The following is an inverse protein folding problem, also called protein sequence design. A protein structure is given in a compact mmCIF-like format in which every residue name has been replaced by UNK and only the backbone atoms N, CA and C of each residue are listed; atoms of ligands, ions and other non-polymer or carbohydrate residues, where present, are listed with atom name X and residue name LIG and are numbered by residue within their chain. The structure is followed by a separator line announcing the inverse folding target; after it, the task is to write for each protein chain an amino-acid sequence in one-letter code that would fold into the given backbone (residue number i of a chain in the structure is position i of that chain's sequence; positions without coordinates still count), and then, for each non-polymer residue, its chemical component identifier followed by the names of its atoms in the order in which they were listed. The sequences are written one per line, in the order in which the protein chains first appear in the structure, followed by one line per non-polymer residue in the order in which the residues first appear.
data_IF_957763477435
#
_entry.id   IF_957763477435
#
_cell.length_a   1.000
_cell.length_b   1.000
_cell.length_c   1.000
_cell.angle_alpha   90.00
_cell.angle_beta   90.00
_cell.angle_gamma   90.00
#
_symmetry.space_group_name_H-M   'P 1'
#
loop_
_entity.id
_entity.type
_entity.pdbx_description
1 polymer ?
#
# COMPACT_ATOMS: atom_id res chain seq x y z
N UNK A 1 -22.59 32.11 33.92
CA UNK A 1 -23.14 31.70 35.78
C UNK A 1 -22.32 30.27 35.51
N UNK A 2 -21.52 30.62 36.77
CA UNK A 2 -20.62 29.45 36.96
C UNK A 2 -21.31 28.19 37.58
N UNK A 3 -20.27 27.07 37.47
CA UNK A 3 -20.20 26.35 38.91
C UNK A 3 -19.00 25.12 38.51
N UNK A 4 -17.72 25.43 38.59
CA UNK A 4 -16.78 24.66 38.88
C UNK A 4 -16.44 23.77 39.71
N UNK A 5 -16.28 22.77 40.17
CA UNK A 5 -15.23 22.16 41.60
C UNK A 5 -16.53 21.57 42.74
N UNK A 6 -16.10 20.25 42.60
CA UNK A 6 -16.22 19.72 44.10
C UNK A 6 -15.90 18.10 44.12
N UNK A 7 -14.47 18.37 43.76
CA UNK A 7 -13.92 17.05 44.08
C UNK A 7 -13.04 17.39 45.35
N UNK A 8 -14.07 15.88 46.69
CA UNK A 8 -13.93 16.48 47.75
C UNK A 8 -13.12 14.87 48.36
N UNK A 9 -12.23 14.86 48.53
CA UNK A 9 -10.93 13.86 49.45
C UNK A 9 -12.36 13.05 50.50
N UNK A 10 -12.16 12.18 50.22
CA UNK A 10 -12.55 10.79 51.17
C UNK A 10 -11.48 10.43 51.59
N UNK A 11 -10.65 10.35 52.87
CA UNK A 11 -9.79 9.58 53.25
C UNK A 11 -10.03 7.91 54.19
N UNK A 12 -9.85 7.19 53.92
CA UNK A 12 -9.52 5.74 54.27
C UNK A 12 -9.94 6.06 55.89
N UNK A 13 -10.82 4.85 56.48
CA UNK A 13 -10.70 4.61 57.37
C UNK A 13 -11.74 3.74 58.07
N UNK A 14 -11.47 2.49 57.94
CA UNK A 14 -11.85 0.91 58.47
C UNK A 14 -13.10 1.10 59.23
N UNK A 15 -13.48 0.19 58.83
CA UNK A 15 -14.39 -0.90 59.43
C UNK A 15 -14.58 -2.68 59.01
N UNK A 16 -14.21 -3.57 59.35
CA UNK A 16 -14.20 -4.90 59.13
C UNK A 16 -15.50 -5.29 58.81
N UNK A 17 -16.06 -5.07 57.64
CA UNK A 17 -17.28 -6.13 56.82
C UNK A 17 -17.03 -7.34 56.37
N UNK A 18 -17.00 -8.14 56.23
CA UNK A 18 -16.67 -9.38 55.11
C UNK A 18 -18.11 -9.25 54.58
N UNK A 19 -17.95 -8.21 53.38
CA UNK A 19 -19.04 -8.56 52.54
C UNK A 19 -18.63 -9.17 51.26
N UNK A 20 -19.32 -10.35 51.28
CA UNK A 20 -19.08 -11.13 50.05
C UNK A 20 -19.57 -10.79 48.60
N UNK A 21 -19.01 -10.01 48.44
CA UNK A 21 -18.74 -9.27 46.68
C UNK A 21 -18.61 -10.36 46.26
N UNK A 22 -19.67 -10.49 45.44
CA UNK A 22 -20.03 -11.30 44.44
C UNK A 22 -19.62 -10.52 43.27
N UNK A 23 -17.88 -10.43 42.86
CA UNK A 23 -17.47 -9.80 41.91
C UNK A 23 -18.03 -9.98 40.59
N UNK A 24 -18.99 -8.94 39.99
CA UNK A 24 -19.41 -9.08 39.05
C UNK A 24 -18.12 -8.74 38.43
N UNK A 25 -17.16 -9.55 38.18
CA UNK A 25 -16.32 -9.56 36.63
C UNK A 25 -16.94 -9.15 35.84
N UNK A 26 -16.96 -7.45 34.95
CA UNK A 26 -17.64 -7.15 34.08
C UNK A 26 -16.17 -7.41 33.02
N UNK A 27 -16.21 -8.77 33.20
CA UNK A 27 -15.70 -8.62 31.37
C UNK A 27 -16.06 -7.49 30.47
N UNK A 28 -14.76 -6.92 30.08
CA UNK A 28 -15.22 -5.98 29.07
C UNK A 28 -15.61 -7.09 27.77
N UNK A 29 -16.58 -6.54 27.24
CA UNK A 29 -17.57 -7.02 26.18
C UNK A 29 -15.82 -7.08 24.95
N UNK A 30 -15.56 -8.03 24.96
CA UNK A 30 -14.15 -8.13 23.65
C UNK A 30 -14.87 -7.23 22.50
N UNK A 31 -14.56 -6.07 21.72
CA UNK A 31 -14.63 -5.76 20.13
C UNK A 31 -14.61 -6.64 19.03
N UNK A 32 -15.90 -7.12 18.83
CA UNK A 32 -16.33 -8.06 18.18
C UNK A 32 -15.82 -7.56 16.35
N UNK A 33 -14.34 -7.44 15.80
CA UNK A 33 -13.79 -7.26 14.77
C UNK A 33 -14.48 -8.54 13.49
N UNK A 34 -15.69 -7.67 12.89
CA UNK A 34 -16.65 -8.36 11.95
C UNK A 34 -15.87 -8.41 10.86
N UNK A 35 -15.03 -9.39 10.25
CA UNK A 35 -14.03 -9.46 8.48
C UNK A 35 -15.64 -9.43 7.04
N UNK A 36 -15.51 -8.46 6.43
CA UNK A 36 -16.59 -8.61 5.47
C UNK A 36 -15.48 -8.71 4.38
N UNK A 37 -15.32 -10.19 2.94
CA UNK A 37 -14.24 -9.85 2.45
C UNK A 37 -14.64 -9.32 1.09
N UNK A 38 -13.76 -8.99 0.55
CA UNK A 38 -14.07 -7.95 -0.42
C UNK A 38 -13.01 -8.59 -1.61
N UNK A 39 -13.02 -8.25 -3.03
CA UNK A 39 -12.39 -8.68 -4.21
C UNK A 39 -12.39 -7.56 -5.27
N UNK A 40 -11.08 -7.56 -5.63
CA UNK A 40 -11.12 -6.12 -6.45
C UNK A 40 -10.42 -6.77 -7.63
N UNK A 41 -10.27 -6.42 -9.43
CA UNK A 41 -9.54 -6.57 -10.23
C UNK A 41 -9.06 -4.82 -9.85
N UNK A 42 -7.68 -5.24 -10.29
CA UNK A 42 -6.72 -3.86 -10.09
C UNK A 42 -5.96 -3.68 -11.44
N UNK A 43 -6.49 -2.57 -11.96
CA UNK A 43 -5.52 -2.23 -13.28
C UNK A 43 -4.49 -0.69 -12.69
N UNK A 44 -3.63 -0.04 -13.64
CA UNK A 44 -3.47 1.11 -13.20
C UNK A 44 -2.23 1.46 -13.63
N UNK A 45 -1.40 2.98 -13.29
CA UNK A 45 0.18 3.24 -13.45
C UNK A 45 0.69 4.28 -12.56
N UNK A 46 1.80 3.72 -13.08
CA UNK A 46 2.73 4.74 -12.24
C UNK A 46 3.82 5.45 -12.91
N UNK A 47 4.24 6.57 -12.46
CA UNK A 47 5.13 7.56 -13.02
C UNK A 47 6.24 7.67 -11.96
N UNK A 48 7.67 7.64 -12.87
CA UNK A 48 8.71 7.86 -12.73
C UNK A 48 8.95 9.35 -12.79
N UNK A 49 9.28 9.92 -11.59
CA UNK A 49 9.75 11.47 -11.40
C UNK A 49 10.72 12.13 -12.91
N UNK A 50 11.75 11.37 -12.55
CA UNK A 50 13.05 11.93 -12.88
C UNK A 50 13.19 10.98 -14.65
N UNK A 51 12.19 10.80 -14.94
CA UNK A 51 12.18 10.13 -16.27
C UNK A 51 11.02 10.46 -17.11
N UNK A 52 10.09 11.29 -16.06
CA UNK A 52 8.49 11.03 -16.98
C UNK A 52 7.90 10.17 -17.33
N UNK A 53 8.70 8.96 -17.32
CA UNK A 53 7.53 7.66 -18.13
C UNK A 53 7.00 7.30 -17.07
N UNK A 54 5.70 6.74 -17.70
CA UNK A 54 4.94 6.10 -17.08
C UNK A 54 5.27 4.70 -17.45
N UNK A 55 4.51 3.54 -16.29
CA UNK A 55 4.65 2.34 -16.55
C UNK A 55 3.39 1.82 -16.25
N UNK A 56 2.26 0.73 -17.26
CA UNK A 56 0.93 0.68 -16.55
C UNK A 56 1.26 -0.62 -15.71
N UNK A 57 0.24 -1.35 -15.03
CA UNK A 57 0.35 -2.52 -13.94
C UNK A 57 -1.39 -2.84 -14.22
N UNK A 58 -0.82 -3.92 -13.69
CA UNK A 58 -1.92 -5.20 -14.00
C UNK A 58 -2.09 -5.47 -15.45
N UNK A 59 -3.27 -6.19 -15.94
CA UNK A 59 -4.30 -6.44 -14.56
C UNK A 59 -3.84 -7.50 -13.81
N UNK A 60 -4.27 -7.06 -12.56
CA UNK A 60 -4.15 -7.95 -11.33
C UNK A 60 -5.51 -7.92 -10.45
N UNK A 61 -4.85 -8.03 -9.07
CA UNK A 61 -6.12 -8.47 -8.57
C UNK A 61 -5.92 -8.29 -6.90
N UNK A 62 -7.01 -7.75 -6.23
CA UNK A 62 -6.69 -7.19 -4.79
C UNK A 62 -7.95 -8.01 -3.71
N UNK A 63 -7.54 -8.76 -2.70
CA UNK A 63 -8.44 -10.18 -1.95
C UNK A 63 -7.97 -9.41 -0.39
N UNK A 64 -9.26 -9.18 0.29
CA UNK A 64 -9.11 -9.33 1.62
C UNK A 64 -10.54 -9.03 2.19
N UNK A 65 -10.05 -8.36 3.19
CA UNK A 65 -11.46 -8.27 4.30
C UNK A 65 -11.50 -6.72 4.23
N UNK A 66 -12.42 -6.11 4.73
CA UNK A 66 -12.89 -4.94 5.61
C UNK A 66 -13.03 -5.28 6.75
N UNK A 67 -13.05 -4.42 8.09
CA UNK A 67 -12.69 -5.07 9.17
C UNK A 67 -13.69 -4.00 10.11
N UNK A 68 -14.55 -4.08 10.47
CA UNK A 68 -15.91 -3.42 10.93
C UNK A 68 -15.34 -3.50 12.56
N UNK A 69 -14.78 -2.55 13.47
CA UNK A 69 -15.37 -2.24 14.88
C UNK A 69 -16.10 -1.93 15.35
N UNK A 70 -18.00 -2.92 15.62
CA UNK A 70 -19.09 -2.48 16.09
C UNK A 70 -19.12 -1.90 17.02
N UNK A 71 -17.76 -1.09 18.13
CA UNK A 71 -18.28 -0.35 19.37
C UNK A 71 -17.78 1.21 18.61
N UNK A 72 -17.08 1.59 17.46
CA UNK A 72 -16.72 2.20 17.41
C UNK A 72 -17.12 3.08 16.29
N UNK A 73 -17.37 2.10 15.15
CA UNK A 73 -17.91 2.50 14.30
C UNK A 73 -16.64 2.55 12.99
N UNK A 74 -15.31 2.32 13.22
CA UNK A 74 -14.14 2.10 12.64
C UNK A 74 -14.20 1.42 11.29
N UNK A 75 -13.74 1.28 10.06
CA UNK A 75 -14.06 0.49 8.87
C UNK A 75 -12.16 0.63 8.63
N UNK A 76 -11.66 -0.75 9.17
CA UNK A 76 -9.91 -1.02 8.48
C UNK A 76 -10.67 -1.90 7.29
N UNK A 77 -9.44 -2.08 6.61
CA UNK A 77 -8.88 -2.75 5.65
C UNK A 77 -7.69 -3.77 5.86
N UNK A 78 -7.40 -4.92 5.44
CA UNK A 78 -6.69 -5.96 5.38
C UNK A 78 -6.68 -6.41 3.85
N UNK A 79 -5.86 -6.63 2.70
CA UNK A 79 -6.06 -7.27 1.27
C UNK A 79 -4.63 -7.36 1.05
N UNK A 80 -4.71 -9.10 0.46
CA UNK A 80 -3.49 -9.19 -0.49
C UNK A 80 -3.19 -8.47 -2.18
N UNK A 81 -2.47 -8.00 -2.48
CA UNK A 81 -2.24 -7.57 -3.97
C UNK A 81 -1.76 -8.61 -4.71
N UNK A 82 -1.78 -8.60 -5.58
CA UNK A 82 -1.51 -9.56 -7.03
C UNK A 82 -1.32 -8.45 -8.18
N UNK A 83 -0.31 -8.38 -8.42
CA UNK A 83 0.01 -7.67 -10.01
C UNK A 83 1.23 -8.59 -10.74
N UNK A 84 0.60 -9.22 -11.76
CA UNK A 84 2.17 -9.11 -12.94
C UNK A 84 3.10 -8.52 -12.97
N UNK A 85 4.11 -8.98 -13.40
CA UNK A 85 5.25 -7.99 -13.77
C UNK A 85 4.86 -7.08 -14.99
N UNK A 86 5.63 -6.10 -14.78
CA UNK A 86 5.00 -4.51 -15.54
C UNK A 86 6.39 -4.61 -16.44
N UNK A 87 5.79 -4.04 -17.83
CA UNK A 87 7.02 -3.53 -19.02
C UNK A 87 6.99 -2.17 -18.77
N UNK A 88 8.48 -1.96 -18.21
CA UNK A 88 9.11 -0.37 -18.10
C UNK A 88 9.69 -0.62 -19.79
N UNK A 89 9.24 1.02 -20.21
CA UNK A 89 9.99 1.57 -21.56
C UNK A 89 10.11 2.85 -21.52
N UNK A 90 11.66 3.34 -21.43
CA UNK A 90 12.22 4.28 -20.93
C UNK A 90 12.99 4.90 -22.77
N UNK A 91 12.34 6.51 -22.62
CA UNK A 91 12.74 6.93 -23.94
C UNK A 91 13.91 7.99 -23.46
N UNK A 92 14.72 8.06 -23.60
CA UNK A 92 16.32 8.97 -23.44
C UNK A 92 16.73 9.65 -24.64
N UNK A 93 17.02 11.22 -24.76
CA UNK A 93 17.68 11.35 -25.54
C UNK A 93 16.86 11.73 -27.20
N UNK A 94 15.76 12.51 -26.57
CA UNK A 94 14.20 12.61 -27.87
C UNK A 94 14.36 10.94 -29.06
N UNK A 95 14.08 9.70 -28.22
CA UNK A 95 13.82 9.32 -28.86
C UNK A 95 15.07 8.37 -29.20
N UNK A 96 16.48 8.74 -29.30
CA UNK A 96 17.96 8.21 -29.94
C UNK A 96 18.24 6.81 -28.97
N UNK A 97 18.02 6.64 -27.48
CA UNK A 97 18.28 5.48 -26.76
C UNK A 97 17.00 4.97 -25.63
N UNK A 98 16.78 4.18 -26.14
CA UNK A 98 16.06 3.43 -25.36
C UNK A 98 16.12 1.85 -24.28
N UNK A 99 15.69 2.04 -23.21
CA UNK A 99 15.47 1.03 -21.98
C UNK A 99 14.24 0.58 -21.71
N UNK A 100 13.89 -1.02 -22.00
CA UNK A 100 13.27 -1.83 -22.07
C UNK A 100 13.44 -2.44 -20.07
N UNK A 101 12.86 -3.07 -19.52
CA UNK A 101 12.72 -3.87 -18.30
C UNK A 101 11.71 -4.54 -17.56
N UNK A 102 11.75 -5.80 -17.54
CA UNK A 102 10.63 -5.83 -16.73
C UNK A 102 10.47 -5.66 -14.98
N UNK A 103 9.69 -5.26 -14.39
CA UNK A 103 9.39 -4.55 -13.66
C UNK A 103 8.42 -5.98 -11.94
N UNK A 104 8.94 -6.12 -11.41
CA UNK A 104 8.25 -6.95 -10.60
C UNK A 104 8.12 -6.52 -9.18
N UNK A 105 6.78 -6.09 -8.62
CA UNK A 105 6.60 -6.08 -7.14
C UNK A 105 6.14 -6.68 -6.29
N UNK A 106 6.91 -7.41 -5.42
CA UNK A 106 6.40 -8.09 -4.28
C UNK A 106 5.71 -7.73 -3.03
N UNK A 107 4.76 -7.56 -2.64
CA UNK A 107 4.22 -7.42 -1.34
C UNK A 107 5.18 -8.32 -0.28
N UNK A 108 5.08 -7.58 0.79
CA UNK A 108 5.97 -8.23 1.75
C UNK A 108 4.82 -8.67 2.84
N UNK A 109 3.53 -8.47 2.25
CA UNK A 109 2.43 -9.24 3.66
C UNK A 109 1.09 -8.32 2.87
N UNK A 110 -0.10 -7.68 3.50
CA UNK A 110 -1.20 -7.35 3.35
C UNK A 110 -0.97 -6.26 3.22
N UNK A 111 -1.70 -5.28 2.05
CA UNK A 111 -1.92 -3.77 2.71
C UNK A 111 -3.21 -3.33 3.57
N UNK A 112 -2.96 -2.71 4.47
CA UNK A 112 -3.73 -1.98 5.74
C UNK A 112 -4.10 -1.17 5.37
N UNK A 113 -5.29 -0.42 5.38
CA UNK A 113 -5.75 0.55 5.44
C UNK A 113 -7.27 1.15 6.57
N UNK A 114 -7.24 2.35 6.46
CA UNK A 114 -8.46 3.06 7.15
C UNK A 114 -9.28 3.82 6.47
N UNK A 115 -10.56 3.92 6.94
CA UNK A 115 -11.62 4.59 6.28
C UNK A 115 -11.97 5.22 7.64
N UNK A 116 -12.50 6.42 7.09
CA UNK A 116 -12.29 7.58 8.70
C UNK A 116 -13.14 9.04 7.42
N UNK A 117 -14.09 9.56 7.96
CA UNK A 117 -15.00 10.40 7.07
C UNK A 117 -14.77 10.44 5.97
N UNK A 118 -15.07 9.35 5.35
CA UNK A 118 -14.84 8.86 3.89
C UNK A 118 -13.50 8.91 2.96
N UNK A 119 -12.48 9.07 4.02
CA UNK A 119 -11.34 8.93 3.30
C UNK A 119 -10.54 7.52 3.53
N UNK A 120 -10.39 6.87 2.48
CA UNK A 120 -9.49 6.03 2.67
C UNK A 120 -7.75 5.82 2.62
N UNK A 121 -7.62 5.73 3.39
CA UNK A 121 -6.02 5.81 3.29
C UNK A 121 -5.44 4.12 3.62
N UNK A 122 -4.47 3.92 2.62
CA UNK A 122 -3.67 2.38 2.78
C UNK A 122 -2.32 2.51 3.10
N UNK A 123 -1.59 1.69 3.25
CA UNK A 123 -0.79 1.42 3.71
C UNK A 123 0.30 0.28 3.02
N UNK A 124 1.49 0.01 2.61
CA UNK A 124 1.83 -1.31 2.46
C UNK A 124 3.55 -1.30 1.94
N UNK A 125 4.00 -2.65 2.50
CA UNK A 125 5.72 -2.36 1.68
C UNK A 125 5.83 -3.90 0.83
N UNK A 126 6.40 -3.29 0.21
CA UNK A 126 6.92 -4.26 -1.15
C UNK A 126 8.50 -4.33 -1.61
N UNK A 127 8.93 -5.16 -1.72
CA UNK A 127 10.46 -5.34 -2.43
C UNK A 127 9.85 -5.08 -4.12
N UNK A 128 11.06 -4.46 -4.99
CA UNK A 128 10.61 -4.26 -6.30
C UNK A 128 12.43 -4.82 -6.69
N UNK A 129 11.65 -5.68 -7.77
CA UNK A 129 12.82 -6.45 -8.89
C UNK A 129 12.95 -6.07 -10.01
N UNK A 130 13.76 -5.71 -10.53
CA UNK A 130 13.94 -5.46 -12.05
C UNK A 130 14.80 -6.72 -13.23
N UNK A 131 14.62 -7.27 -14.18
CA UNK A 131 14.92 -8.26 -14.95
C UNK A 131 14.51 -7.96 -16.40
N UNK A 132 15.21 -8.78 -17.43
CA UNK A 132 14.89 -8.59 -18.55
C UNK A 132 15.42 -7.49 -19.06
N UNK A 133 16.13 -7.10 -18.87
CA UNK A 133 17.17 -5.03 -19.20
C UNK A 133 17.07 -5.34 -20.40
N UNK A 134 17.06 -4.31 -21.48
CA UNK A 134 17.25 -4.12 -22.61
C UNK A 134 17.96 -2.67 -22.77
N UNK A 135 19.17 -2.53 -23.41
CA UNK A 135 19.45 -0.86 -23.70
C UNK A 135 20.25 -0.95 -25.07
N UNK A 136 19.83 0.31 -25.48
CA UNK A 136 20.78 0.69 -26.88
C UNK A 136 20.39 1.54 -27.39
N UNK A 137 20.60 1.83 -28.47
CA UNK A 137 19.96 2.62 -29.30
C UNK A 137 18.77 2.56 -30.32
N UNK A 138 17.84 2.80 -30.70
CA UNK A 138 16.73 2.84 -31.02
C UNK A 138 16.86 1.82 -32.21
N UNK A 139 18.21 1.31 -33.03
CA UNK A 139 18.26 0.22 -33.32
C UNK A 139 20.14 0.43 -33.34
N UNK A 140 20.43 -0.97 -32.88
CA UNK A 140 20.20 -1.79 -32.40
C UNK A 140 20.07 -1.95 -30.70
N UNK A 141 19.29 -2.64 -30.50
CA UNK A 141 18.78 -2.50 -28.97
C UNK A 141 19.28 -3.67 -28.20
N UNK A 142 20.53 -3.81 -26.95
CA UNK A 142 21.30 -4.84 -26.55
C UNK A 142 20.47 -5.17 -25.55
N UNK A 143 20.93 -6.76 -25.21
CA UNK A 143 20.31 -7.56 -23.88
C UNK A 143 21.73 -6.99 -22.71
N UNK A 144 20.99 -6.44 -21.36
CA UNK A 144 22.24 -6.07 -20.85
C UNK A 144 21.97 -7.78 -19.50
N UNK A 145 23.57 -7.92 -19.34
CA UNK A 145 23.87 -9.35 -18.49
C UNK A 145 23.16 -8.99 -17.09
N UNK A 146 21.95 -9.60 -17.01
CA UNK A 146 21.35 -9.45 -15.28
C UNK A 146 20.96 -11.07 -14.60
N UNK A 147 21.28 -11.29 -13.73
CA UNK A 147 20.98 -12.71 -12.56
C UNK A 147 19.90 -12.65 -12.53
N UNK A 148 18.44 -13.10 -12.51
CA UNK A 148 17.55 -13.57 -12.38
C UNK A 148 17.50 -13.16 -10.79
N UNK A 149 16.78 -12.78 -10.34
CA UNK A 149 16.42 -12.65 -8.88
C UNK A 149 17.87 -11.46 -7.88
N UNK A 150 18.73 -10.91 -8.88
CA UNK A 150 19.51 -10.50 -8.17
C UNK A 150 19.17 -9.03 -8.27
N UNK A 151 18.93 -8.27 -8.98
CA UNK A 151 18.65 -6.63 -9.28
C UNK A 151 17.13 -6.50 -8.82
N UNK A 152 17.08 -6.04 -7.27
CA UNK A 152 16.43 -5.76 -6.53
C UNK A 152 16.73 -3.98 -5.60
N UNK A 153 15.71 -4.01 -4.97
CA UNK A 153 14.95 -2.65 -4.21
C UNK A 153 16.63 -3.09 -2.57
N UNK A 154 17.42 -2.20 -2.31
CA UNK A 154 18.11 -2.32 -1.53
C UNK A 154 17.48 -1.90 -0.12
N UNK A 155 16.32 -1.48 0.08
CA UNK A 155 15.29 -1.69 0.72
C UNK A 155 13.99 -1.64 0.78
N UNK A 156 12.79 -2.05 1.48
CA UNK A 156 11.24 -2.18 0.91
C UNK A 156 11.28 -1.09 0.65
N UNK A 157 10.50 -0.79 -0.32
CA UNK A 157 9.65 0.75 -0.67
C UNK A 157 8.17 0.64 0.21
N UNK A 158 7.78 1.84 0.53
CA UNK A 158 6.62 1.97 1.33
C UNK A 158 5.76 2.56 0.43
N UNK A 159 4.56 2.16 0.11
CA UNK A 159 3.16 2.82 -0.26
C UNK A 159 2.15 3.31 0.25
N UNK A 160 2.04 4.29 0.16
CA UNK A 160 0.68 5.06 1.04
C UNK A 160 -0.11 5.53 -0.04
N UNK A 161 -1.54 5.06 -0.38
CA UNK A 161 -2.24 5.33 -1.63
C UNK A 161 -3.67 5.85 -0.43
N UNK A 162 -4.09 7.05 -0.95
CA UNK A 162 -5.21 7.39 -0.57
C UNK A 162 -6.41 7.30 -1.70
N UNK A 163 -8.10 7.23 -0.96
CA UNK A 163 -9.09 8.11 -1.51
C UNK A 163 -9.84 9.16 -0.72
N UNK A 164 -10.65 9.99 -2.06
CA UNK A 164 -11.11 10.97 -1.28
C UNK A 164 -12.78 10.37 -1.66
N UNK A 165 -13.61 10.82 -0.80
CA UNK A 165 -15.20 10.42 -0.27
C UNK A 165 -15.53 9.07 -1.37
N UNK A 166 -14.96 7.86 -0.65
CA UNK A 166 -15.06 6.78 -1.02
C UNK A 166 -16.61 6.55 -0.95
N UNK A 167 -16.93 5.60 -1.90
CA UNK A 167 -18.38 5.16 -1.78
C UNK A 167 -17.76 3.78 -1.90
N UNK A 168 -17.62 2.65 -0.76
CA UNK A 168 -17.47 1.47 -0.76
C UNK A 168 -18.39 0.71 -1.36
N UNK A 169 -19.55 1.33 -1.56
CA UNK A 169 -20.42 0.07 -2.85
C UNK A 169 -20.63 0.29 -4.26
N UNK A 170 -19.49 1.37 -4.74
CA UNK A 170 -19.16 1.75 -6.16
C UNK A 170 -18.82 0.73 -6.94
N UNK A 171 -19.00 0.58 -8.26
CA UNK A 171 -18.32 -0.66 -9.00
C UNK A 171 -16.61 -0.20 -8.98
N UNK A 172 -16.55 0.98 -8.65
CA UNK A 172 -14.98 1.24 -8.95
C UNK A 172 -14.58 1.96 -8.16
N UNK A 173 -13.40 2.12 -7.35
CA UNK A 173 -12.53 3.22 -6.96
C UNK A 173 -11.03 3.26 -6.81
N UNK A 174 -10.89 4.47 -7.42
CA UNK A 174 -9.43 4.73 -7.91
C UNK A 174 -8.65 5.48 -6.74
N UNK A 175 -7.83 5.15 -6.06
CA UNK A 175 -6.47 4.87 -5.60
C UNK A 175 -5.15 5.50 -5.69
N UNK A 176 -4.66 6.64 -5.56
CA UNK A 176 -3.85 7.22 -5.76
C UNK A 176 -2.83 7.72 -4.53
N UNK A 177 -1.23 7.95 -4.89
CA UNK A 177 -0.18 8.11 -4.08
C UNK A 177 1.46 9.03 -4.80
N UNK A 178 1.92 8.96 -3.92
CA UNK A 178 3.11 9.33 -4.00
C UNK A 178 4.46 8.09 -3.14
N UNK A 179 5.71 7.97 -3.83
CA UNK A 179 6.34 6.98 -3.47
C UNK A 179 7.60 7.06 -3.63
N UNK A 180 8.62 6.93 -3.18
CA UNK A 180 9.87 6.77 -3.40
C UNK A 180 10.85 5.13 -3.83
N UNK A 181 11.30 5.19 -4.91
CA UNK A 181 11.96 4.37 -5.65
C UNK A 181 13.26 4.39 -4.70
N UNK A 182 13.31 2.95 -4.03
CA UNK A 182 14.39 2.87 -3.50
C UNK A 182 15.78 2.79 -4.70
N UNK A 183 16.81 2.99 -3.85
CA UNK A 183 18.27 1.96 -4.45
C UNK A 183 18.33 1.37 -4.78
N UNK A 184 18.37 0.69 -6.12
CA UNK A 184 18.90 -0.87 -6.25
C UNK A 184 20.06 -0.96 -6.07
N UNK A 185 20.26 -2.64 -6.05
CA UNK A 185 21.57 -3.60 -6.09
C UNK A 185 21.48 -5.19 -6.36
N UNK A 186 22.67 -5.23 -6.90
CA UNK A 186 23.03 -6.05 -8.25
C UNK A 186 22.51 -6.37 -9.02
N UNK A 187 22.34 -5.26 -9.42
CA UNK A 187 21.81 -4.56 -10.79
C UNK A 187 23.08 -4.98 -11.84
N UNK A 188 24.65 -5.13 -11.35
CA UNK A 188 25.71 -4.99 -12.47
C UNK A 188 25.75 -3.94 -13.14
N UNK A 189 25.86 -3.98 -14.30
CA UNK A 189 26.25 -2.61 -15.48
C UNK A 189 25.46 -1.69 -14.97
N UNK A 190 24.07 -2.22 -14.43
CA UNK A 190 22.82 -0.88 -14.15
C UNK A 190 22.26 -0.28 -13.39
N UNK A 191 23.11 -1.15 -12.29
CA UNK A 191 23.48 0.10 -10.61
C UNK A 191 23.34 1.43 -10.69
N UNK A 192 24.33 1.99 -11.08
CA UNK A 192 24.45 3.55 -12.35
C UNK A 192 23.54 3.78 -12.87
N UNK A 193 22.86 2.87 -13.66
CA UNK A 193 22.04 4.12 -14.59
C UNK A 193 20.40 4.12 -13.46
N UNK A 194 20.14 2.68 -12.75
CA UNK A 194 18.93 2.96 -12.23
C UNK A 194 19.03 3.86 -11.05
N UNK A 195 19.83 4.16 -10.34
CA UNK A 195 20.07 4.71 -9.17
C UNK A 195 19.79 6.76 -9.85
N UNK A 196 20.16 6.64 -10.95
CA UNK A 196 20.44 8.49 -11.51
C UNK A 196 19.20 8.37 -12.35
N UNK A 197 18.28 7.38 -13.15
CA UNK A 197 17.60 7.68 -14.07
C UNK A 197 16.04 6.89 -13.24
N UNK A 198 15.48 5.91 -11.96
CA UNK A 198 14.69 5.75 -11.44
C UNK A 198 14.36 5.88 -9.94
N UNK A 199 15.73 6.19 -9.39
CA UNK A 199 15.60 5.82 -7.68
C UNK A 199 15.53 7.39 -7.34
N UNK A 200 14.48 7.76 -6.32
CA UNK A 200 14.59 8.64 -5.50
C UNK A 200 12.99 8.91 -5.31
N UNK A 201 12.37 9.94 -4.48
CA UNK A 201 11.09 10.49 -4.32
C UNK A 201 10.06 10.83 -5.37
N UNK A 202 9.07 11.08 -5.15
CA UNK A 202 7.77 12.20 -6.15
C UNK A 202 7.65 11.31 -7.11
N UNK A 203 7.78 9.55 -7.21
CA UNK A 203 7.40 9.24 -8.12
C UNK A 203 5.49 9.07 -7.80
N UNK A 204 4.76 8.67 -8.91
CA UNK A 204 3.36 8.44 -8.39
C UNK A 204 3.02 7.37 -8.56
N UNK A 205 1.72 6.63 -8.36
CA UNK A 205 1.18 5.58 -8.71
C UNK A 205 -0.43 6.28 -8.19
N UNK A 206 -1.52 5.36 -9.21
CA UNK A 206 -2.65 5.01 -9.38
C UNK A 206 -2.66 3.89 -9.89
N UNK A 207 -3.75 3.51 -8.93
CA UNK A 207 -4.22 2.13 -8.95
C UNK A 207 -6.49 2.30 -9.14
N UNK A 208 -6.68 1.69 -9.62
CA UNK A 208 -8.28 1.07 -10.26
C UNK A 208 -8.85 -0.01 -9.65
N UNK A 209 -8.99 -0.31 -8.65
CA UNK A 209 -10.26 -1.00 -8.04
C UNK A 209 -11.54 -1.29 -8.75
N UNK A 210 -11.39 -2.45 -9.64
CA UNK A 210 -13.21 -2.38 -10.13
C UNK A 210 -13.05 -3.93 -9.02
N UNK A 211 -14.71 -3.57 -8.77
CA UNK A 211 -15.29 -4.74 -7.89
C UNK A 211 -15.62 -5.84 -8.57
N UNK A 212 -14.80 -7.17 -8.01
CA UNK A 212 -15.22 -8.70 -9.18
C UNK A 212 -16.63 -8.74 -8.43
N UNK A 213 -17.35 -8.19 -7.49
CA UNK A 213 -18.51 -8.42 -6.66
C UNK A 213 -19.21 -8.15 -7.93
N UNK A 214 -20.34 -9.41 -8.61
CA UNK A 214 -21.45 -8.66 -9.32
C UNK A 214 -22.08 -9.01 -7.71
N UNK A 215 -22.61 -7.65 -7.28
CA UNK A 215 -23.35 -7.83 -5.90
C UNK A 215 -24.78 -7.93 -6.22
N UNK A 216 -24.66 -9.53 -5.89
CA UNK A 216 -26.05 -9.88 -5.54
C UNK A 216 -26.76 -10.60 -4.15
#
# INVERSE_FOLDING_TARGET
MSVATQLRRMAVLTSAAAVVLTGVVVTPASADVIPIPVSYKVTGSTTVKKTGSAMALGPGSLKGNLLIDDQTGSVGLSADLALPPSQADISLLSGIFRIKAKVKVTPLGPATGTIADGNLVTKAKANMEIYDIWAGPIIPIFPLPTVPGSCKTKTPLDLTLSAQDIDITAPAITVTGTYTIPEFTNCFVADIALGALVSGPGNTISLDLASDATLK
#
